data_IF_941243620910
#
_entry.id   IF_941243620910
#
_cell.length_a   1.000
_cell.length_b   1.000
_cell.length_c   1.000
_cell.angle_alpha   90.00
_cell.angle_beta   90.00
_cell.angle_gamma   90.00
#
_symmetry.space_group_name_H-M   'P 1'
#
loop_
_entity.id
_entity.type
_entity.pdbx_description
1 polymer ?
#
# COMPACT_ATOMS: atom_id res chain seq x y z
N UNK A 1 9.70 -16.93 32.46
CA UNK A 1 8.78 -17.61 31.32
C UNK A 1 9.18 -17.05 30.17
N UNK A 2 10.10 -17.90 29.26
CA UNK A 2 10.44 -18.07 27.76
C UNK A 2 10.29 -19.18 27.26
N UNK A 3 9.96 -19.36 25.98
CA UNK A 3 10.78 -20.43 25.25
C UNK A 3 10.57 -19.77 24.19
N UNK A 4 11.64 -20.08 23.10
CA UNK A 4 12.09 -19.91 22.08
C UNK A 4 11.76 -21.30 21.56
N UNK A 5 10.53 -21.29 20.35
CA UNK A 5 10.79 -22.70 19.61
C UNK A 5 10.85 -22.36 18.08
N UNK A 6 11.93 -22.52 17.41
CA UNK A 6 12.13 -22.91 16.27
C UNK A 6 11.39 -23.14 15.60
N UNK A 7 10.59 -22.82 13.62
CA UNK A 7 10.37 -23.46 13.33
C UNK A 7 10.57 -24.55 12.54
N UNK A 8 10.01 -26.01 12.40
CA UNK A 8 10.19 -27.46 11.91
C UNK A 8 10.31 -27.08 10.54
N UNK A 9 11.45 -27.80 10.14
CA UNK A 9 11.83 -28.68 8.81
C UNK A 9 10.67 -29.37 8.62
N UNK A 10 9.99 -29.21 7.23
CA UNK A 10 8.94 -30.35 6.49
C UNK A 10 10.10 -31.21 6.01
N UNK A 11 10.11 -32.18 6.34
CA UNK A 11 10.53 -33.67 6.00
C UNK A 11 9.85 -34.00 4.90
N UNK A 12 10.62 -34.42 3.52
CA UNK A 12 10.01 -34.96 2.36
C UNK A 12 9.68 -36.28 2.28
N UNK A 13 8.37 -36.56 1.88
CA UNK A 13 7.53 -37.93 2.08
C UNK A 13 5.42 -37.76 2.33
N UNK A 14 4.97 -37.39 0.83
CA UNK A 14 3.93 -37.87 0.92
C UNK A 14 2.90 -37.52 -0.33
N UNK A 15 2.72 -38.02 -1.60
CA UNK A 15 1.92 -37.71 -2.26
C UNK A 15 0.64 -36.58 -1.87
N UNK A 16 0.53 -35.37 -2.78
CA UNK A 16 -0.18 -34.65 -2.98
C UNK A 16 -1.61 -35.08 -3.26
N UNK A 17 -3.12 -35.48 -2.77
CA UNK A 17 -3.84 -36.11 -3.40
C UNK A 17 -4.57 -35.10 -4.44
N UNK A 18 -4.85 -35.20 -5.51
CA UNK A 18 -5.63 -33.96 -6.63
C UNK A 18 -6.94 -33.43 -6.04
N UNK A 19 -7.27 -31.81 -6.74
CA UNK A 19 -7.90 -31.04 -6.18
C UNK A 19 -9.58 -31.92 -6.11
N UNK A 20 -10.02 -30.97 -4.85
CA UNK A 20 -10.82 -32.25 -4.19
C UNK A 20 -11.91 -30.69 -4.44
N UNK A 21 -13.07 -31.02 -5.41
CA UNK A 21 -14.24 -30.10 -5.55
C UNK A 21 -14.58 -30.01 -4.03
N UNK A 22 -15.10 -28.61 -3.77
CA UNK A 22 -15.18 -28.16 -2.58
C UNK A 22 -16.76 -28.17 -2.71
N UNK A 23 -17.34 -28.85 -2.53
CA UNK A 23 -19.46 -28.63 -2.34
C UNK A 23 -19.69 -27.70 -0.99
N UNK A 24 -20.08 -26.91 -1.39
CA UNK A 24 -20.67 -25.70 -0.35
C UNK A 24 -21.70 -25.88 -0.48
N UNK A 25 -23.03 -26.52 -0.08
CA UNK A 25 -24.25 -26.15 0.41
C UNK A 25 -25.06 -24.98 0.45
N UNK A 26 -25.72 -23.95 0.01
CA UNK A 26 -26.10 -22.86 0.47
C UNK A 26 -27.61 -22.85 -0.31
N UNK A 27 -28.76 -22.64 0.63
CA UNK A 27 -29.42 -22.11 0.67
C UNK A 27 -29.89 -20.91 0.44
N UNK A 28 -30.26 -21.41 -1.55
CA UNK A 28 -31.77 -19.82 -2.01
C UNK A 28 -31.36 -18.76 -1.92
N UNK A 29 -30.39 -18.29 -3.32
CA UNK A 29 -31.02 -17.22 -4.28
C UNK A 29 -30.43 -17.97 -5.46
N UNK A 30 -30.81 -17.81 -6.97
CA UNK A 30 -30.63 -17.43 -7.56
C UNK A 30 -30.06 -16.52 -8.38
N UNK A 31 -28.82 -16.55 -9.16
CA UNK A 31 -28.35 -16.12 -10.01
C UNK A 31 -28.85 -15.61 -11.26
N UNK A 32 -29.02 -14.44 -11.91
CA UNK A 32 -29.85 -14.39 -13.25
C UNK A 32 -28.34 -14.69 -13.80
N UNK A 33 -29.10 -15.92 -15.02
CA UNK A 33 -28.64 -16.13 -16.09
C UNK A 33 -28.13 -17.58 -16.03
N UNK A 34 -27.82 -18.38 -14.83
CA UNK A 34 -27.41 -19.59 -14.66
C UNK A 34 -28.52 -20.73 -14.28
N UNK A 35 -28.79 -21.56 -15.59
CA UNK A 35 -30.00 -22.44 -15.30
C UNK A 35 -29.58 -23.66 -14.83
N UNK A 36 -29.71 -23.95 -13.41
CA UNK A 36 -28.65 -25.65 -12.95
C UNK A 36 -29.51 -26.91 -13.89
N UNK A 37 -28.14 -27.82 -14.07
CA UNK A 37 -28.14 -28.70 -14.25
C UNK A 37 -29.30 -30.47 -13.99
N UNK A 38 -28.75 -29.68 -12.56
CA UNK A 38 -29.65 -30.52 -11.66
C UNK A 38 -30.44 -29.70 -10.12
N UNK A 39 -31.62 -30.44 -9.62
CA UNK A 39 -31.70 -29.86 -8.08
C UNK A 39 -30.42 -29.49 -7.21
N UNK A 40 -30.20 -27.96 -7.08
CA UNK A 40 -29.83 -27.28 -5.54
C UNK A 40 -28.13 -27.51 -5.72
N UNK A 41 -27.31 -27.64 -6.90
CA UNK A 41 -25.97 -28.05 -6.87
C UNK A 41 -25.39 -26.86 -8.03
N UNK A 42 -24.94 -25.82 -7.54
CA UNK A 42 -24.15 -25.09 -8.32
C UNK A 42 -22.63 -25.35 -8.52
N UNK A 43 -22.28 -25.66 -9.73
CA UNK A 43 -20.70 -26.25 -10.25
C UNK A 43 -20.34 -24.85 -10.64
N UNK A 44 -19.30 -24.95 -9.36
CA UNK A 44 -18.23 -23.16 -9.48
C UNK A 44 -17.42 -24.25 -10.45
N UNK A 45 -16.83 -24.27 -11.89
CA UNK A 45 -15.74 -24.39 -12.82
C UNK A 45 -15.08 -23.43 -12.77
N UNK A 46 -13.94 -23.29 -13.35
CA UNK A 46 -12.86 -22.34 -13.47
C UNK A 46 -13.39 -21.53 -14.65
N UNK A 47 -14.27 -21.59 -15.63
CA UNK A 47 -14.97 -21.05 -16.59
C UNK A 47 -15.62 -20.17 -15.84
N UNK A 48 -16.70 -20.34 -15.34
CA UNK A 48 -17.87 -19.63 -14.12
C UNK A 48 -17.13 -18.91 -13.51
N UNK A 49 -15.95 -19.08 -13.12
CA UNK A 49 -15.02 -18.24 -12.38
C UNK A 49 -14.70 -16.83 -12.95
N UNK A 50 -13.73 -17.99 -13.57
CA UNK A 50 -13.45 -16.49 -15.03
C UNK A 50 -14.32 -16.00 -15.66
N UNK A 51 -15.77 -16.33 -16.08
CA UNK A 51 -16.56 -15.48 -16.91
C UNK A 51 -17.28 -14.44 -15.16
N UNK A 52 -17.45 -14.65 -13.69
CA UNK A 52 -17.82 -13.76 -13.19
C UNK A 52 -16.56 -12.87 -12.81
N UNK A 53 -15.32 -12.94 -13.22
CA UNK A 53 -14.08 -12.38 -13.36
C UNK A 53 -14.36 -11.18 -14.61
N UNK A 54 -15.35 -11.03 -14.72
CA UNK A 54 -15.81 -9.79 -16.12
C UNK A 54 -14.47 -8.64 -15.29
N UNK A 55 -13.98 -8.23 -14.49
CA UNK A 55 -12.99 -7.66 -14.13
C UNK A 55 -11.89 -7.90 -15.00
N UNK A 56 -11.62 -7.98 -16.55
CA UNK A 56 -10.17 -7.99 -17.48
C UNK A 56 -9.29 -7.48 -16.43
N UNK A 57 -8.62 -8.42 -15.98
CA UNK A 57 -7.22 -7.95 -15.21
C UNK A 57 -6.28 -7.32 -16.22
N UNK A 58 -6.03 -5.70 -16.15
CA UNK A 58 -5.74 -4.73 -16.61
C UNK A 58 -4.53 -4.59 -16.77
N UNK A 59 -3.91 -5.57 -16.99
CA UNK A 59 -1.99 -5.54 -17.10
C UNK A 59 -1.29 -4.74 -16.47
N UNK A 60 -1.60 -4.68 -15.31
CA UNK A 60 0.58 -5.07 -15.24
C UNK A 60 0.69 -6.14 -15.54
N UNK A 61 1.79 -5.73 -16.44
CA UNK A 61 2.55 -6.67 -16.99
C UNK A 61 3.35 -7.66 -15.70
N UNK A 62 3.60 -8.78 -16.28
CA UNK A 62 4.17 -9.83 -15.82
C UNK A 62 5.46 -9.51 -14.88
N UNK A 63 6.08 -8.59 -15.36
CA UNK A 63 7.34 -8.10 -14.93
C UNK A 63 7.22 -7.12 -13.75
N UNK A 64 6.21 -6.42 -13.77
CA UNK A 64 6.26 -5.46 -12.11
C UNK A 64 6.63 -4.43 -12.70
N UNK A 65 7.52 -3.95 -13.58
CA UNK A 65 7.86 -2.61 -14.05
C UNK A 65 6.85 -1.85 -13.91
N UNK A 66 5.81 -2.13 -14.68
CA UNK A 66 4.88 -1.02 -14.74
C UNK A 66 4.05 -0.55 -13.64
N UNK A 67 4.39 -1.56 -12.47
CA UNK A 67 3.73 -0.29 -11.37
C UNK A 67 4.71 0.76 -10.71
N UNK A 68 5.35 0.02 -11.03
CA UNK A 68 7.07 1.01 -10.24
C UNK A 68 6.96 2.51 -10.96
N UNK A 69 6.32 2.12 -12.27
CA UNK A 69 6.73 3.41 -13.23
C UNK A 69 5.86 4.09 -13.12
N UNK A 70 4.32 3.79 -12.48
CA UNK A 70 3.34 4.63 -12.65
C UNK A 70 2.87 5.05 -11.47
N UNK A 71 3.20 4.19 -10.32
CA UNK A 71 3.23 4.87 -8.92
C UNK A 71 4.53 6.07 -9.06
N UNK A 72 5.81 5.92 -9.74
CA UNK A 72 6.65 6.95 -9.78
C UNK A 72 6.27 7.93 -10.65
N UNK A 73 5.26 8.17 -11.91
CA UNK A 73 4.91 8.86 -12.65
C UNK A 73 3.92 9.96 -11.44
N UNK A 74 2.99 9.42 -10.84
CA UNK A 74 2.28 9.56 -10.03
C UNK A 74 2.73 10.67 -9.13
N UNK A 75 3.74 10.43 -7.91
CA UNK A 75 4.39 11.39 -7.23
C UNK A 75 5.53 12.38 -7.83
N UNK A 76 5.70 12.23 -9.05
CA UNK A 76 6.55 12.96 -9.76
C UNK A 76 5.26 14.50 -10.16
N UNK A 77 4.46 13.98 -10.65
CA UNK A 77 2.75 14.83 -11.26
C UNK A 77 2.29 15.53 -10.13
N UNK A 78 1.93 14.68 -8.77
CA UNK A 78 2.08 15.77 -7.47
C UNK A 78 3.15 16.80 -6.97
N UNK A 79 4.26 16.36 -7.39
CA UNK A 79 5.88 17.12 -6.80
C UNK A 79 5.70 18.35 -8.15
N UNK A 80 5.22 18.28 -9.25
CA UNK A 80 5.36 19.16 -10.47
C UNK A 80 3.95 19.99 -9.63
N UNK A 81 2.97 19.89 -9.26
CA UNK A 81 1.95 20.48 -8.98
C UNK A 81 1.04 20.22 -10.48
N UNK A 82 1.25 19.06 -11.01
CA UNK A 82 0.47 18.89 -11.85
C UNK A 82 -1.09 17.61 -11.79
N UNK A 83 -1.75 18.49 -10.75
CA UNK A 83 -2.70 18.07 -10.51
C UNK A 83 -3.72 16.95 -11.65
N UNK A 84 -3.53 17.17 -12.90
CA UNK A 84 -4.64 16.74 -13.87
C UNK A 84 -3.67 15.20 -14.48
N UNK A 85 -2.73 15.56 -14.20
CA UNK A 85 -1.32 14.35 -14.12
C UNK A 85 -1.54 13.40 -13.32
N UNK A 86 -1.57 13.92 -11.85
CA UNK A 86 -1.77 13.24 -10.87
C UNK A 86 -2.76 12.30 -10.95
N UNK A 87 -4.25 12.75 -10.76
CA UNK A 87 -5.59 12.26 -10.85
C UNK A 87 -5.57 11.32 -12.17
N UNK A 88 -5.00 11.61 -13.46
CA UNK A 88 -4.94 10.56 -14.36
C UNK A 88 -4.06 9.19 -13.77
N UNK A 89 -2.85 8.94 -13.07
CA UNK A 89 -2.14 8.00 -12.48
C UNK A 89 -2.87 7.35 -11.49
N UNK A 90 -3.68 8.06 -10.55
CA UNK A 90 -4.58 7.51 -9.87
C UNK A 90 -5.59 6.70 -10.19
N UNK A 91 -6.29 7.54 -11.64
CA UNK A 91 -7.15 6.48 -11.89
C UNK A 91 -7.10 5.50 -13.31
N UNK A 92 -5.71 5.24 -13.56
CA UNK A 92 -4.54 4.10 -14.13
C UNK A 92 -4.70 2.91 -12.66
N UNK A 93 -4.45 3.48 -11.62
CA UNK A 93 -3.81 2.38 -10.73
C UNK A 93 -5.07 1.90 -10.13
N UNK A 94 -6.36 2.30 -9.80
CA UNK A 94 -6.68 2.33 -9.56
C UNK A 94 -7.89 1.12 -10.24
N UNK A 95 -7.99 1.72 -11.57
CA UNK A 95 -8.26 0.72 -12.92
C UNK A 95 -7.46 -0.74 -12.67
N UNK A 96 -6.26 -0.46 -12.29
CA UNK A 96 -5.52 -2.02 -12.75
C UNK A 96 -5.57 -2.76 -11.79
N UNK A 97 -6.55 -2.38 -10.29
CA UNK A 97 -6.48 -3.08 -9.66
C UNK A 97 -5.31 -3.15 -8.32
N UNK A 98 -4.55 -1.71 -8.54
CA UNK A 98 -3.65 -1.48 -7.54
C UNK A 98 -4.36 -1.46 -6.20
N UNK A 99 -3.91 -1.70 -4.67
CA UNK A 99 -4.02 -1.84 -3.78
C UNK A 99 -3.95 -0.62 -3.27
N UNK A 100 -5.30 0.11 -2.78
CA UNK A 100 -5.33 1.34 -2.59
C UNK A 100 -4.66 1.79 -0.93
N UNK A 101 -4.49 0.97 -0.42
CA UNK A 101 -3.42 0.86 0.71
C UNK A 101 -2.06 1.30 0.52
N UNK A 102 -1.47 0.87 -0.86
CA UNK A 102 -0.51 1.33 -1.34
C UNK A 102 -0.31 2.57 -1.89
N UNK A 103 -1.26 3.27 -2.62
CA UNK A 103 -1.08 4.25 -2.55
C UNK A 103 -1.13 5.32 -1.78
N UNK A 104 -2.58 4.93 -0.64
CA UNK A 104 -2.88 5.62 0.74
C UNK A 104 -1.05 5.91 1.30
N UNK A 105 -0.48 5.00 1.56
CA UNK A 105 0.70 4.87 2.00
C UNK A 105 1.75 6.44 1.15
N UNK A 106 1.53 6.42 -0.08
CA UNK A 106 2.87 7.02 -1.09
C UNK A 106 2.22 8.40 -0.53
N UNK A 107 0.81 8.58 -0.60
CA UNK A 107 0.70 10.11 -0.17
C UNK A 107 0.77 10.52 0.98
N UNK A 108 1.13 9.70 2.13
CA UNK A 108 0.97 9.87 3.54
C UNK A 108 2.88 10.44 3.44
N UNK A 109 3.49 9.71 2.37
CA UNK A 109 5.08 9.78 2.41
C UNK A 109 5.18 11.28 1.39
N UNK A 110 4.75 11.15 0.55
CA UNK A 110 4.97 12.60 0.08
C UNK A 110 4.36 14.08 0.68
N UNK A 111 3.10 13.90 1.41
CA UNK A 111 3.18 14.67 2.43
C UNK A 111 3.92 15.40 3.54
N UNK A 112 5.01 14.24 3.48
CA UNK A 112 6.15 14.85 4.68
C UNK A 112 7.35 15.26 4.08
N UNK A 113 7.36 14.23 2.58
CA UNK A 113 8.87 14.77 1.86
C UNK A 113 8.51 15.69 0.97
N UNK A 114 7.57 15.88 0.27
CA UNK A 114 7.23 17.24 -0.55
C UNK A 114 6.71 18.63 -0.54
N UNK A 115 5.63 18.16 0.25
CA UNK A 115 4.83 19.22 0.71
C UNK A 115 5.60 19.70 2.30
N UNK A 116 5.76 18.72 3.54
CA UNK A 116 6.56 19.15 4.31
C UNK A 116 5.98 20.24 5.48
N UNK A 117 7.03 21.25 5.66
CA UNK A 117 7.16 22.45 6.71
C UNK A 117 6.27 22.99 5.71
N UNK A 118 5.70 23.33 4.68
CA UNK A 118 5.15 24.37 3.93
C UNK A 118 3.58 24.62 4.14
N UNK A 119 3.07 23.08 4.77
CA UNK A 119 1.62 23.22 5.11
C UNK A 119 1.62 21.84 6.26
N UNK A 120 1.34 22.25 7.70
CA UNK A 120 1.35 21.34 8.87
C UNK A 120 -0.35 20.08 8.30
N UNK A 121 -1.44 20.83 7.71
CA UNK A 121 -2.59 19.74 7.49
C UNK A 121 -2.44 19.12 6.15
N UNK A 122 -1.23 18.48 5.72
CA UNK A 122 -0.77 18.00 4.64
C UNK A 122 -1.12 16.61 5.14
N UNK A 123 0.25 16.34 6.23
CA UNK A 123 0.44 15.11 7.07
C UNK A 123 -1.34 14.78 7.77
N UNK A 124 -1.96 15.19 8.50
CA UNK A 124 -3.02 14.81 8.93
C UNK A 124 -4.18 14.77 8.04
N UNK A 125 -4.75 15.58 6.58
CA UNK A 125 -5.42 14.99 5.83
C UNK A 125 -4.47 13.65 5.48
N UNK A 126 -3.53 13.25 4.86
CA UNK A 126 -3.19 12.55 4.26
C UNK A 126 -3.57 10.74 5.42
N UNK A 127 -2.60 11.18 6.79
CA UNK A 127 -3.59 9.71 7.65
C UNK A 127 -5.44 10.06 7.79
N UNK A 128 -5.65 11.01 7.62
CA UNK A 128 -7.37 10.38 7.45
C UNK A 128 -7.89 9.97 6.16
N UNK A 129 -7.02 10.35 5.22
CA UNK A 129 -7.01 9.64 3.92
C UNK A 129 -7.10 8.34 3.84
N UNK A 130 -5.99 7.70 4.27
CA UNK A 130 -5.28 6.61 4.89
C UNK A 130 -6.45 5.48 5.44
N UNK A 131 -7.05 6.02 6.80
CA UNK A 131 -7.99 5.37 7.55
C UNK A 131 -9.33 5.55 6.89
N UNK A 132 -9.73 6.87 5.51
CA UNK A 132 -10.91 6.64 5.13
C UNK A 132 -11.01 5.40 4.20
N UNK A 133 -9.88 5.55 3.27
CA UNK A 133 -9.79 4.65 2.16
C UNK A 133 -10.37 2.87 3.12
N UNK A 134 -10.15 2.94 4.02
CA UNK A 134 -9.80 1.74 4.65
C UNK A 134 -11.04 1.47 5.41
N UNK A 135 -11.66 2.10 5.76
CA UNK A 135 -13.39 2.15 6.98
C UNK A 135 -14.37 2.11 5.89
N UNK A 136 -13.94 3.03 4.34
CA UNK A 136 -15.21 3.05 3.04
C UNK A 136 -15.05 1.81 2.05
N UNK A 137 -13.75 1.23 2.11
CA UNK A 137 -13.28 0.28 1.00
C UNK A 137 -13.98 1.24 -0.50
N UNK A 138 -13.64 -0.10 -1.30
CA UNK A 138 -13.91 0.41 -2.95
C UNK A 138 -15.58 -0.11 -3.29
N UNK A 139 -15.69 0.47 -4.33
CA UNK A 139 -15.34 1.78 -5.20
C UNK A 139 -15.23 3.19 -4.71
N UNK A 140 -16.18 3.39 -3.59
CA UNK A 140 -15.87 4.61 -2.97
C UNK A 140 -14.73 5.15 -2.29
N UNK A 141 -13.78 4.47 -1.80
CA UNK A 141 -12.33 4.76 -1.47
C UNK A 141 -11.62 5.69 -2.25
N UNK A 142 -11.61 5.79 -3.45
CA UNK A 142 -11.37 6.41 -4.51
C UNK A 142 -11.35 7.96 -4.54
N UNK A 143 -12.67 8.37 -3.92
CA UNK A 143 -12.77 9.74 -3.89
C UNK A 143 -12.41 10.60 -2.72
N UNK A 144 -11.87 9.64 -1.14
CA UNK A 144 -10.89 10.43 -0.52
C UNK A 144 -9.34 10.56 -0.67
N UNK A 145 -9.10 9.37 -1.94
CA UNK A 145 -7.80 9.39 -2.88
C UNK A 145 -7.87 10.61 -3.14
N UNK A 146 -8.58 10.77 -4.31
CA UNK A 146 -8.67 11.64 -5.33
C UNK A 146 -8.20 13.25 -4.74
N UNK A 147 -9.47 13.35 -3.54
CA UNK A 147 -9.47 14.46 -2.48
C UNK A 147 -7.82 15.04 -1.71
N UNK A 148 -7.54 14.04 -1.51
CA UNK A 148 -5.66 14.50 -0.52
C UNK A 148 -4.97 14.30 -2.19
N UNK A 149 -5.25 13.73 -3.27
CA UNK A 149 -4.16 14.04 -4.25
C UNK A 149 -4.25 15.38 -5.07
N UNK A 150 -5.56 15.79 -5.17
CA UNK A 150 -5.70 17.21 -5.27
C UNK A 150 -5.41 18.63 -4.05
N UNK A 151 -5.58 17.95 -2.68
CA UNK A 151 -5.01 19.01 -1.73
C UNK A 151 -3.58 18.94 -1.79
N UNK A 152 -2.80 17.27 -2.36
CA UNK A 152 -1.13 17.62 -2.15
C UNK A 152 -0.68 18.04 -3.47
N UNK A 153 -1.41 18.32 -4.83
CA UNK A 153 -1.02 18.97 -5.96
C UNK A 153 -1.34 20.48 -5.59
N UNK A 154 -2.02 21.03 -5.26
CA UNK A 154 -2.58 22.44 -4.58
C UNK A 154 -1.63 23.08 -3.78
N UNK A 155 -1.20 22.50 -2.44
CA UNK A 155 0.42 22.53 -1.21
C UNK A 155 1.20 23.54 -1.58
N UNK A 156 1.72 24.35 -1.02
CA UNK A 156 3.32 24.59 -1.37
C UNK A 156 4.08 23.34 -1.20
N UNK A 157 5.18 23.53 -1.77
CA UNK A 157 5.93 22.03 -1.46
C UNK A 157 7.59 22.36 -1.12
N UNK A 158 7.80 21.82 0.20
CA UNK A 158 9.29 22.39 1.35
C UNK A 158 9.44 20.66 1.64
N UNK A 159 10.79 20.88 0.86
CA UNK A 159 11.62 18.81 1.41
C UNK A 159 12.42 19.32 2.18
N UNK A 160 12.62 20.43 3.12
CA UNK A 160 14.13 20.73 3.78
C UNK A 160 14.18 19.47 5.25
N UNK A 161 13.22 19.27 5.62
CA UNK A 161 12.97 18.35 6.46
C UNK A 161 13.64 17.33 5.74
N UNK A 162 13.72 16.52 4.95
CA UNK A 162 13.62 15.31 4.03
C UNK A 162 15.36 15.18 3.85
N UNK A 163 15.76 16.78 3.18
CA UNK A 163 17.12 16.98 2.58
C UNK A 163 17.80 16.74 4.04
N UNK A 164 17.30 17.29 5.29
CA UNK A 164 18.11 17.53 6.42
C UNK A 164 18.42 16.22 7.43
N UNK A 165 17.43 15.33 6.85
CA UNK A 165 17.86 14.17 7.85
C UNK A 165 18.41 12.96 6.80
N UNK A 166 18.31 13.60 5.11
CA UNK A 166 19.09 12.88 3.89
C UNK A 166 20.76 13.34 4.28
N UNK A 167 20.91 14.22 4.68
CA UNK A 167 21.76 14.86 4.83
C UNK A 167 22.96 14.72 6.22
N UNK A 168 21.93 14.46 7.62
CA UNK A 168 22.62 13.98 8.41
C UNK A 168 22.70 12.65 8.63
N UNK A 169 21.68 11.93 7.71
CA UNK A 169 22.51 10.29 7.55
C UNK A 169 23.49 9.59 6.76
N UNK A 170 23.68 10.51 5.38
CA UNK A 170 24.84 10.70 4.81
C UNK A 170 26.15 10.61 5.78
N UNK A 171 26.00 11.70 6.22
CA UNK A 171 27.67 12.37 7.44
C UNK A 171 27.74 10.40 8.56
N UNK A 172 26.28 10.56 8.86
CA UNK A 172 26.76 9.24 9.66
C UNK A 172 27.25 7.83 8.68
N UNK A 173 27.05 7.54 7.73
CA UNK A 173 27.39 6.24 6.69
C UNK A 173 28.57 6.83 6.20
N UNK A 174 28.83 7.80 6.00
CA UNK A 174 30.50 8.39 6.04
C UNK A 174 31.63 8.14 7.37
N UNK A 175 31.59 7.14 8.40
CA UNK A 175 31.77 7.57 9.38
C UNK A 175 32.29 8.94 10.43
N UNK A 176 31.55 9.62 9.57
CA UNK A 176 31.69 11.39 10.33
C UNK A 176 30.65 11.28 12.05
N UNK A 177 30.61 10.05 12.52
CA UNK A 177 29.71 10.31 13.87
C UNK A 177 30.61 10.89 15.06
N UNK A 178 30.08 12.05 15.85
CA UNK A 178 30.08 12.77 16.39
C UNK A 178 29.56 12.15 17.62
N UNK A 179 30.37 12.42 18.30
CA UNK A 179 30.35 11.44 20.03
C UNK A 179 28.71 12.43 20.83
N UNK A 180 27.81 12.23 20.97
CA UNK A 180 27.20 12.70 21.84
C UNK A 180 27.90 13.76 22.91
N UNK A 181 27.87 15.00 23.10
CA UNK A 181 28.54 16.21 24.30
C UNK A 181 27.87 15.56 25.37
N UNK A 182 28.70 15.88 26.46
CA UNK A 182 28.61 15.60 27.87
C UNK A 182 27.79 15.89 28.30
N UNK A 183 27.46 17.20 27.98
CA UNK A 183 26.16 17.96 28.54
C UNK A 183 24.72 17.45 28.08
N UNK A 184 24.97 16.62 27.34
CA UNK A 184 23.66 16.32 26.64
C UNK A 184 23.55 14.77 27.12
N UNK A 185 24.40 14.13 27.75
CA UNK A 185 24.01 12.51 28.12
C UNK A 185 22.96 12.32 29.26
N UNK A 186 22.84 11.03 29.08
CA UNK A 186 21.11 11.28 30.12
C UNK A 186 22.55 10.93 31.45
N UNK A 187 22.43 11.98 32.51
CA UNK A 187 22.94 12.02 33.32
C UNK A 187 21.94 10.79 35.12
N UNK A 188 21.14 10.02 34.22
CA UNK A 188 20.19 8.92 35.80
C UNK A 188 20.65 7.26 35.58
N UNK A 189 21.57 7.22 34.41
CA UNK A 189 22.02 6.01 34.29
C UNK A 189 23.31 5.62 35.05
N UNK A 190 23.71 4.64 35.76
CA UNK A 190 25.00 4.47 35.79
C UNK A 190 25.90 4.19 34.94
N UNK A 191 27.12 4.76 34.57
CA UNK A 191 27.98 4.86 33.42
C UNK A 191 28.28 3.20 33.53
N UNK A 192 27.87 2.34 32.34
CA UNK A 192 29.02 1.10 32.93
C UNK A 192 30.54 1.27 32.37
N UNK A 193 31.12 0.85 33.76
CA UNK A 193 32.65 1.15 33.67
C UNK A 193 33.29 0.21 32.92
N UNK A 194 34.28 0.99 31.91
CA UNK A 194 34.68 0.46 30.99
C UNK A 194 35.91 -0.45 31.24
#
# INVERSE_FOLDING_TARGET
>A
IGVMTTPPSVVAGDAVPGPRDATLVTTGDSVPGYKPKEKGIIHFTLEVAEESIQTKAVVYDRAGDAHYDTISAFIKSMRASDEKGAIYWLAKMLHAGEDFRFIARRIVIFASEDVGLADAEALPLAIATQQAVEFVGMPEARLPLAHAVCYMCRAKKNREAYEALGAATEEIEAEKTKRVPEKLKNKHFPVNPV
#
